data_IF_286163488367
#
_entry.id   IF_286163488367
#
_cell.length_a   1.000
_cell.length_b   1.000
_cell.length_c   1.000
_cell.angle_alpha   90.00
_cell.angle_beta   90.00
_cell.angle_gamma   90.00
#
_symmetry.space_group_name_H-M   'P 1'
#
loop_
_entity.id
_entity.type
_entity.pdbx_description
1 polymer ?
#
# COMPACT_ATOMS: atom_id res chain seq x y z
N UNK A 1 12.28 -14.46 -1.44
CA UNK A 1 12.11 -13.43 -0.53
C UNK A 1 11.92 -12.30 -1.46
N UNK A 2 10.80 -11.61 -1.36
CA UNK A 2 10.67 -10.35 -2.33
C UNK A 2 10.79 -9.28 -1.16
N UNK A 3 12.30 -8.37 -2.04
CA UNK A 3 11.90 -7.12 -0.95
C UNK A 3 11.78 -5.96 -1.53
N UNK A 4 10.24 -5.09 -1.25
CA UNK A 4 9.99 -3.93 -1.71
C UNK A 4 9.63 -2.79 -0.48
N UNK A 5 9.47 -1.41 -0.40
CA UNK A 5 9.98 -0.14 0.37
C UNK A 5 8.52 0.63 -0.05
N UNK A 6 7.99 1.29 1.31
CA UNK A 6 6.99 2.12 1.04
C UNK A 6 7.89 3.48 0.65
N UNK A 7 7.70 4.00 -0.41
CA UNK A 7 7.88 5.29 -0.73
C UNK A 7 7.58 6.64 -0.11
N UNK A 8 8.59 7.48 0.43
CA UNK A 8 8.05 8.80 1.36
C UNK A 8 9.05 9.66 1.08
N UNK A 9 8.49 10.97 1.70
CA UNK A 9 9.03 11.84 1.44
C UNK A 9 9.14 12.99 0.42
N UNK A 10 8.43 13.09 -0.21
CA UNK A 10 7.95 13.31 -1.77
C UNK A 10 7.50 14.98 -1.59
N UNK A 11 8.14 16.11 -2.25
CA UNK A 11 7.31 17.57 -2.27
C UNK A 11 5.88 17.33 -2.36
N UNK A 12 5.42 18.07 -1.46
CA UNK A 12 3.71 17.79 -1.38
C UNK A 12 2.97 16.82 -0.82
N UNK A 13 3.46 16.47 0.10
CA UNK A 13 2.88 15.00 0.26
C UNK A 13 2.61 15.53 2.29
N UNK A 14 1.58 15.74 2.63
CA UNK A 14 1.17 16.26 3.95
C UNK A 14 0.53 14.94 4.92
N UNK A 15 0.99 15.35 6.31
CA UNK A 15 0.18 14.67 7.38
C UNK A 15 -0.82 13.63 7.38
N UNK A 16 -1.98 13.93 6.42
CA UNK A 16 -2.98 13.13 6.00
C UNK A 16 -2.47 12.17 5.55
N UNK A 17 -1.30 12.32 4.09
CA UNK A 17 -0.89 10.93 3.50
C UNK A 17 -0.97 10.06 4.12
N UNK A 18 0.34 11.10 5.22
CA UNK A 18 1.20 9.52 6.13
C UNK A 18 -0.10 8.93 7.28
N UNK A 19 -1.03 9.53 7.67
CA UNK A 19 -2.05 8.91 8.63
C UNK A 19 -2.66 7.84 7.60
N UNK A 20 -2.72 8.16 6.61
CA UNK A 20 -3.94 7.31 5.96
C UNK A 20 -3.09 5.93 5.46
N UNK A 21 -1.90 6.22 5.21
CA UNK A 21 -0.92 5.30 5.37
C UNK A 21 -0.70 4.64 6.49
N UNK A 22 -0.80 4.86 7.43
CA UNK A 22 -0.23 4.19 8.28
C UNK A 22 -1.22 3.67 9.02
N UNK A 23 -2.97 4.05 8.65
CA UNK A 23 -3.79 3.23 8.98
C UNK A 23 -3.94 2.11 8.02
N UNK A 24 -3.60 2.45 7.16
CA UNK A 24 -4.02 0.86 5.83
C UNK A 24 -2.65 -0.31 6.41
N UNK A 25 -1.53 0.31 6.81
CA UNK A 25 -0.59 -0.71 7.39
C UNK A 25 -1.00 -2.00 8.65
N UNK A 26 -2.22 -1.92 9.42
CA UNK A 26 -2.75 -3.09 9.83
C UNK A 26 -3.12 -4.06 8.89
N UNK A 27 -3.68 -3.58 8.39
CA UNK A 27 -4.43 -4.50 6.98
C UNK A 27 -3.87 -5.29 6.63
N UNK A 28 -1.96 -5.12 6.16
CA UNK A 28 -1.11 -5.92 5.29
C UNK A 28 -0.30 -6.83 5.86
N UNK A 29 -0.31 -7.00 7.10
CA UNK A 29 0.14 -7.25 8.50
C UNK A 29 0.35 -8.78 7.81
N UNK A 30 -0.23 -9.68 6.84
CA UNK A 30 -0.15 -10.66 6.43
C UNK A 30 0.96 -10.73 4.98
N UNK A 31 1.15 -9.63 4.51
CA UNK A 31 1.88 -9.86 3.92
C UNK A 31 3.19 -9.54 4.44
N UNK A 32 4.90 -10.12 3.49
CA UNK A 32 6.02 -9.91 3.97
C UNK A 32 6.25 -8.40 4.22
N UNK A 33 6.40 -8.17 5.20
CA UNK A 33 6.63 -6.54 5.65
C UNK A 33 7.76 -5.96 4.86
N UNK A 34 8.03 -4.52 4.64
CA UNK A 34 8.79 -4.02 3.48
C UNK A 34 10.12 -3.55 3.99
N UNK A 35 11.17 -3.71 3.46
CA UNK A 35 12.78 -3.72 3.98
C UNK A 35 13.35 -2.21 4.39
N UNK A 36 12.51 -1.08 4.21
CA UNK A 36 11.67 0.09 4.57
C UNK A 36 10.96 1.34 4.22
N UNK A 37 10.70 2.55 5.03
CA UNK A 37 10.43 3.53 4.51
C UNK A 37 11.68 3.90 3.74
N UNK A 38 11.68 4.26 2.70
CA UNK A 38 12.74 4.88 1.83
C UNK A 38 12.23 6.86 1.79
N UNK A 39 12.75 7.54 2.21
CA UNK A 39 12.51 8.62 2.01
C UNK A 39 13.11 9.01 0.38
N UNK A 40 12.46 9.62 -0.18
CA UNK A 40 12.93 10.45 -1.44
C UNK A 40 14.00 10.82 -2.23
N UNK A 41 15.18 10.43 -2.63
CA UNK A 41 16.35 10.99 -2.70
C UNK A 41 16.02 11.89 -4.12
N UNK A 42 16.91 12.73 -4.59
CA UNK A 42 16.47 13.83 -5.50
C UNK A 42 17.47 13.78 -6.47
N UNK A 43 18.02 12.94 -7.53
CA UNK A 43 18.72 12.58 -8.12
C UNK A 43 18.86 13.46 -9.59
N UNK A 44 20.40 13.79 -10.28
CA UNK A 44 20.40 14.76 -11.42
C UNK A 44 19.21 14.56 -12.51
N UNK A 45 19.03 13.64 -13.31
CA UNK A 45 18.53 12.99 -14.11
C UNK A 45 16.78 12.82 -13.63
N UNK A 46 16.70 13.09 -12.92
CA UNK A 46 14.99 12.80 -11.98
C UNK A 46 14.20 13.95 -12.63
N UNK A 47 12.80 13.47 -13.27
CA UNK A 47 12.23 14.96 -13.23
C UNK A 47 11.85 15.68 -12.43
N UNK A 48 12.09 15.70 -10.91
CA UNK A 48 12.32 16.24 -9.67
C UNK A 48 13.55 17.34 -9.91
N UNK A 49 14.55 16.96 -10.78
CA UNK A 49 15.86 18.00 -10.60
C UNK A 49 15.49 18.68 -11.54
N UNK A 50 15.29 18.40 -12.52
CA UNK A 50 15.37 18.57 -13.87
C UNK A 50 14.36 19.68 -14.66
N UNK A 51 12.84 19.46 -13.95
CA UNK A 51 11.45 20.59 -13.41
C UNK A 51 11.67 21.61 -12.37
N UNK A 52 11.43 22.44 -13.02
CA UNK A 52 11.98 23.68 -11.96
C UNK A 52 10.39 24.16 -11.64
N UNK A 53 9.10 23.22 -12.12
CA UNK A 53 7.75 23.65 -11.51
C UNK A 53 7.74 22.84 -10.50
N UNK A 54 8.13 21.81 -9.89
CA UNK A 54 8.13 20.93 -8.51
C UNK A 54 8.58 22.42 -7.46
N UNK A 55 8.14 22.14 -6.42
CA UNK A 55 8.49 23.51 -5.26
C UNK A 55 9.69 22.97 -4.36
N UNK A 56 11.02 22.41 -5.02
CA UNK A 56 12.23 21.91 -4.49
C UNK A 56 13.19 23.02 -4.83
N UNK A 57 13.57 23.35 -3.89
CA UNK A 57 14.66 24.34 -3.59
C UNK A 57 16.08 23.86 -2.63
N UNK A 58 17.24 24.62 -2.93
CA UNK A 58 17.83 24.98 -1.66
C UNK A 58 18.58 23.11 -2.65
N UNK A 59 19.13 23.11 -3.60
CA UNK A 59 19.41 22.02 -4.50
C UNK A 59 21.15 22.01 -4.48
N UNK A 60 21.80 20.92 -3.24
CA UNK A 60 23.38 21.26 -3.39
C UNK A 60 23.62 19.56 -3.33
N UNK A 61 25.16 19.11 -4.20
CA UNK A 61 25.72 18.09 -3.78
C UNK A 61 25.37 17.35 -2.26
N UNK A 62 25.20 15.90 -2.12
CA UNK A 62 24.96 15.30 -0.43
C UNK A 62 26.41 15.54 -0.40
N UNK A 63 26.42 15.70 0.78
CA UNK A 63 27.33 16.07 1.80
C UNK A 63 28.79 15.34 1.45
N UNK A 64 28.02 13.78 1.62
CA UNK A 64 29.09 12.90 1.06
C UNK A 64 30.15 12.93 0.41
N UNK A 65 29.82 13.12 -0.55
CA UNK A 65 30.61 14.03 -1.87
C UNK A 65 31.89 14.63 -1.59
N UNK A 66 32.08 15.79 -0.76
CA UNK A 66 32.76 16.51 0.32
C UNK A 66 33.98 15.55 0.83
N UNK A 67 33.97 14.56 1.24
CA UNK A 67 34.25 13.67 2.33
C UNK A 67 35.11 12.61 1.22
N UNK A 68 34.61 12.44 0.12
CA UNK A 68 35.15 11.24 -0.76
C UNK A 68 36.22 11.99 -2.21
N UNK A 69 35.35 13.24 -2.60
CA UNK A 69 36.22 13.90 -3.34
C UNK A 69 36.93 14.89 -2.95
N UNK A 70 38.09 15.55 -3.36
CA UNK A 70 38.62 16.44 -3.15
C UNK A 70 38.38 17.90 -3.64
N UNK A 71 38.48 18.43 -2.78
CA UNK A 71 37.73 19.79 -3.00
C UNK A 71 38.22 20.67 -4.08
N UNK A 72 39.19 20.33 -4.98
CA UNK A 72 39.57 20.74 -5.95
C UNK A 72 38.13 20.21 -7.28
N UNK A 73 37.63 19.26 -6.82
CA UNK A 73 36.55 19.24 -8.11
C UNK A 73 35.15 19.56 -7.91
N UNK A 74 34.83 20.13 -8.88
CA UNK A 74 33.05 20.99 -9.18
C UNK A 74 32.61 19.53 -8.92
N UNK A 75 32.04 19.49 -7.42
CA UNK A 75 31.01 18.37 -6.83
C UNK A 75 29.60 18.41 -7.47
N UNK A 76 29.03 19.73 -7.81
CA UNK A 76 28.36 20.06 -8.83
C UNK A 76 28.09 19.00 -9.88
N UNK A 77 28.96 19.12 -10.44
CA UNK A 77 29.10 18.76 -11.61
C UNK A 77 29.42 16.71 -11.70
N UNK A 78 29.92 16.26 -10.57
CA UNK A 78 30.31 14.76 -10.88
C UNK A 78 29.13 14.37 -9.62
N UNK A 79 28.02 15.16 -8.62
CA UNK A 79 27.13 14.79 -7.76
C UNK A 79 26.19 13.65 -8.78
N UNK A 80 25.39 12.85 -8.25
CA UNK A 80 24.34 11.82 -9.15
C UNK A 80 23.27 12.39 -7.97
N UNK A 81 23.62 12.10 -6.60
CA UNK A 81 22.30 12.75 -5.52
C UNK A 81 22.71 14.28 -4.96
N UNK A 82 21.38 14.68 -5.21
CA UNK A 82 21.48 16.05 -4.10
C UNK A 82 20.73 16.11 -2.86
N UNK A 83 21.48 17.10 -1.72
CA UNK A 83 20.35 17.28 -0.76
C UNK A 83 19.60 18.74 -1.24
N UNK A 84 17.88 18.94 -0.57
CA UNK A 84 17.23 19.90 -1.52
C UNK A 84 16.27 20.38 0.02
N UNK A 85 15.48 20.82 -0.34
CA UNK A 85 14.25 21.68 0.81
C UNK A 85 12.85 21.77 -0.40
N UNK A 86 11.90 21.36 0.44
CA UNK A 86 10.66 21.13 -0.65
C UNK A 86 9.96 22.07 0.45
N UNK A 87 8.75 22.79 -0.47
CA UNK A 87 7.68 22.79 0.13
C UNK A 87 6.92 21.69 0.99
N UNK A 88 5.66 22.09 1.50
CA UNK A 88 4.87 21.01 1.87
C UNK A 88 5.29 19.83 2.24
N UNK A 89 6.12 19.65 2.97
CA UNK A 89 6.45 18.43 3.92
C UNK A 89 5.92 18.39 4.75
N UNK A 90 4.78 16.82 5.38
CA UNK A 90 4.64 16.02 6.12
C UNK A 90 5.68 16.21 7.33
N UNK A 91 4.94 16.22 8.62
CA UNK A 91 5.76 16.78 9.86
C UNK A 91 6.20 15.23 9.94
N UNK A 92 7.74 15.28 10.69
CA UNK A 92 8.54 14.59 11.11
C UNK A 92 7.09 13.45 12.35
N UNK A 93 6.49 14.20 13.21
CA UNK A 93 5.47 13.02 13.93
C UNK A 93 4.59 12.55 12.89
N UNK A 94 4.38 12.71 11.79
CA UNK A 94 3.34 12.30 10.92
C UNK A 94 4.14 11.15 10.25
N UNK A 95 5.42 11.68 9.96
CA UNK A 95 6.24 9.97 9.32
C UNK A 95 6.56 9.04 10.52
N UNK A 96 6.68 9.93 11.46
CA UNK A 96 7.17 8.96 13.02
C UNK A 96 6.21 7.77 13.29
N UNK A 97 4.75 8.26 12.79
CA UNK A 97 3.70 7.12 13.18
C UNK A 97 3.64 5.95 12.05
N UNK A 98 3.86 5.99 10.89
CA UNK A 98 4.23 5.43 9.57
C UNK A 98 5.33 4.48 10.33
N UNK A 99 6.34 4.93 10.10
CA UNK A 99 7.41 4.20 10.76
C UNK A 99 7.27 3.08 12.27
N UNK A 100 6.23 3.93 13.13
CA UNK A 100 5.78 3.22 14.57
C UNK A 100 4.97 1.80 13.47
N UNK A 101 3.94 2.40 12.74
CA UNK A 101 3.52 1.22 11.98
C UNK A 101 4.23 0.16 11.64
N UNK A 102 4.97 0.35 10.90
CA UNK A 102 5.99 -0.77 10.00
C UNK A 102 6.83 -1.38 10.99
N UNK A 103 7.11 -0.89 11.91
CA UNK A 103 8.08 -1.96 13.03
C UNK A 103 7.21 -2.54 13.61
N UNK A 104 6.20 -1.99 14.08
CA UNK A 104 5.00 -3.02 14.61
C UNK A 104 4.66 -4.33 13.47
N UNK A 105 4.56 -4.26 11.97
CA UNK A 105 4.25 -4.98 11.27
C UNK A 105 5.64 -5.78 11.20
N UNK A 106 6.76 -5.51 11.06
CA UNK A 106 7.89 -6.31 11.05
C UNK A 106 7.83 -7.68 12.33
N UNK A 107 7.18 -6.57 13.87
CA UNK A 107 7.34 -7.60 14.77
C UNK A 107 6.15 -8.52 14.97
N UNK A 108 5.56 -8.29 14.28
CA UNK A 108 3.78 -9.16 14.38
C UNK A 108 4.43 -10.32 12.79
N UNK A 109 5.04 -10.00 12.23
CA UNK A 109 5.59 -10.98 10.72
C UNK A 109 6.85 -12.23 11.79
N UNK A 110 7.41 -11.28 12.18
CA UNK A 110 8.74 -12.21 12.99
C UNK A 110 8.31 -12.82 14.44
N UNK A 111 7.03 -13.22 14.77
CA UNK A 111 6.78 -13.51 15.90
C UNK A 111 6.62 -15.40 15.35
N UNK A 112 6.49 -16.13 16.06
CA UNK A 112 6.18 -17.43 16.44
C UNK A 112 5.01 -17.57 15.11
N UNK A 113 3.56 -17.58 15.24
CA UNK A 113 2.53 -17.58 14.18
C UNK A 113 2.59 -16.14 13.33
N UNK A 114 3.02 -16.33 12.17
CA UNK A 114 2.60 -15.57 11.29
C UNK A 114 1.55 -14.95 11.02
N UNK A 115 1.50 -13.54 10.62
CA UNK A 115 -0.23 -13.27 10.47
C UNK A 115 -0.28 -13.98 9.14
N UNK A 116 -1.35 -14.21 9.02
CA UNK A 116 -2.55 -14.93 7.72
C UNK A 116 -3.60 -14.37 7.31
N UNK A 117 -3.89 -13.83 6.43
CA UNK A 117 -5.54 -13.57 5.74
C UNK A 117 -5.41 -14.73 4.28
N UNK A 118 -6.33 -15.66 4.32
CA UNK A 118 -6.54 -16.28 3.68
C UNK A 118 -7.85 -16.73 2.63
N UNK A 119 -8.65 -16.55 1.54
CA UNK A 119 -9.71 -17.34 1.15
C UNK A 119 -9.23 -18.71 0.73
N UNK A 120 -10.37 -19.20 1.01
CA UNK A 120 -11.02 -20.86 0.38
C UNK A 120 -11.66 -21.05 -0.06
N UNK A 121 -12.17 -21.41 -1.98
CA UNK A 121 -13.20 -21.04 -2.36
C UNK A 121 -13.67 -22.54 -2.60
N UNK A 122 -14.91 -22.46 -2.35
CA UNK A 122 -16.01 -23.92 -2.83
C UNK A 122 -16.32 -23.58 -3.32
N UNK A 123 -17.95 -24.25 -4.42
CA UNK A 123 -18.38 -24.32 -5.51
C UNK A 123 -19.29 -22.93 -5.81
N UNK A 124 -19.79 -22.56 -4.06
CA UNK A 124 -20.64 -22.13 -3.93
C UNK A 124 -20.48 -20.45 -2.84
N UNK A 125 -19.63 -20.77 -2.37
CA UNK A 125 -18.68 -20.32 -1.27
C UNK A 125 -17.78 -19.78 -1.20
N UNK A 126 -17.53 -18.99 -0.65
CA UNK A 126 -15.59 -18.08 -0.07
C UNK A 126 -15.88 -18.09 0.76
N UNK A 127 -14.93 -18.77 1.62
CA UNK A 127 -14.78 -18.41 3.01
C UNK A 127 -13.27 -17.35 3.41
N UNK A 128 -13.15 -16.60 3.77
CA UNK A 128 -12.09 -15.85 4.42
C UNK A 128 -11.34 -16.05 5.03
N UNK A 129 -10.62 -16.45 5.95
CA UNK A 129 -10.08 -16.63 7.05
C UNK A 129 -8.95 -15.44 7.59
N UNK A 130 -9.09 -14.61 8.29
CA UNK A 130 -8.07 -13.83 9.07
C UNK A 130 -7.78 -14.38 10.50
N UNK A 131 -6.11 -14.20 10.26
CA UNK A 131 -5.27 -14.44 11.70
C UNK A 131 -4.63 -13.56 11.80
N UNK A 132 -4.51 -12.37 11.52
CA UNK A 132 -3.54 -11.16 11.49
C UNK A 132 -3.61 -10.31 12.86
N UNK A 133 -4.91 -10.88 13.84
CA UNK A 133 -5.15 -10.55 15.38
C UNK A 133 -5.18 -11.73 15.77
N UNK A 134 -4.75 -11.97 17.31
CA UNK A 134 -4.83 -12.91 18.00
C UNK A 134 -6.33 -13.84 18.25
N UNK A 135 -6.92 -13.28 18.46
CA UNK A 135 -8.61 -14.13 17.97
C UNK A 135 -9.01 -13.94 16.66
N UNK A 136 -8.76 -15.14 15.99
CA UNK A 136 -8.79 -15.32 14.34
C UNK A 136 -10.10 -15.00 14.20
N UNK A 137 -10.58 -14.48 13.01
CA UNK A 137 -11.81 -14.22 12.44
C UNK A 137 -11.89 -14.90 11.27
N UNK A 138 -13.87 -15.49 10.72
CA UNK A 138 -13.92 -15.59 9.90
C UNK A 138 -15.06 -15.53 8.97
N UNK A 139 -14.95 -15.05 8.02
CA UNK A 139 -16.15 -14.67 7.32
C UNK A 139 -16.79 -15.64 6.02
N UNK A 140 -18.29 -15.45 6.10
CA UNK A 140 -18.19 -16.93 4.74
C UNK A 140 -19.21 -15.98 3.63
N UNK A 141 -18.92 -15.67 2.51
CA UNK A 141 -19.52 -15.28 1.52
C UNK A 141 -19.91 -16.34 0.19
N UNK A 142 -21.53 -16.25 0.09
CA UNK A 142 -21.91 -17.03 -1.09
C UNK A 142 -22.67 -16.28 -1.69
N UNK A 143 -22.95 -17.46 -2.98
CA UNK A 143 -23.48 -16.23 -4.58
C UNK A 143 -22.66 -15.90 -5.16
N UNK A 144 -23.35 -14.48 -5.16
CA UNK A 144 -23.10 -13.41 -5.86
C UNK A 144 -22.02 -12.40 -4.93
N UNK A 145 -21.90 -12.75 -3.60
CA UNK A 145 -21.37 -11.83 -2.88
C UNK A 145 -19.96 -13.17 -2.36
N UNK A 146 -19.78 -14.01 -3.15
CA UNK A 146 -18.68 -14.90 -3.17
C UNK A 146 -18.24 -14.22 -4.51
N UNK A 147 -18.58 -14.35 -5.62
CA UNK A 147 -18.05 -13.97 -7.33
C UNK A 147 -17.78 -12.40 -6.78
N UNK A 148 -18.47 -11.36 -5.85
CA UNK A 148 -17.93 -10.12 -6.35
C UNK A 148 -16.72 -10.05 -5.34
N UNK A 149 -16.38 -10.27 -4.11
CA UNK A 149 -15.23 -10.15 -3.84
C UNK A 149 -14.59 -10.78 -4.55
N UNK A 150 -13.97 -12.06 -5.22
CA UNK A 150 -13.19 -13.10 -5.65
C UNK A 150 -12.96 -11.94 -7.34
N UNK A 151 -13.83 -11.26 -8.07
CA UNK A 151 -13.80 -10.32 -8.69
C UNK A 151 -12.60 -9.02 -8.55
N UNK A 152 -12.50 -8.99 -7.13
CA UNK A 152 -11.27 -7.88 -6.66
C UNK A 152 -9.77 -8.49 -6.23
N UNK A 153 -9.80 -10.02 -6.29
CA UNK A 153 -8.29 -10.46 -6.40
C UNK A 153 -7.32 -9.44 -6.13
N UNK A 154 -7.25 -10.18 -7.61
CA UNK A 154 -5.81 -9.61 -8.65
C UNK A 154 -5.76 -8.05 -9.19
N UNK A 155 -7.34 -7.67 -9.52
CA UNK A 155 -7.33 -6.25 -10.07
C UNK A 155 -8.18 -5.07 -9.01
N UNK A 156 -8.02 -3.81 -8.71
CA UNK A 156 -8.60 -3.73 -8.53
C UNK A 156 -10.27 -3.03 -9.23
N UNK A 157 -11.21 -2.92 -8.76
CA UNK A 157 -12.35 -2.95 -9.13
C UNK A 157 -13.50 -2.08 -8.69
N UNK A 158 -14.71 -1.25 -9.85
CA UNK A 158 -15.36 -0.73 -9.59
C UNK A 158 -16.53 -1.30 -9.34
N UNK A 159 -17.36 -0.96 -8.47
CA UNK A 159 -19.03 -1.51 -8.32
C UNK A 159 -19.68 -1.95 -9.44
N UNK A 160 -19.59 -1.17 -10.12
CA UNK A 160 -20.63 -0.96 -11.87
C UNK A 160 -20.20 -1.97 -12.62
N UNK A 161 -18.59 -2.40 -12.66
CA UNK A 161 -17.97 -2.84 -13.18
C UNK A 161 -17.88 -4.45 -12.80
N UNK A 162 -18.38 -4.77 -11.61
CA UNK A 162 -18.28 -6.29 -10.79
C UNK A 162 -19.86 -6.34 -10.92
N UNK A 163 -20.95 -5.44 -11.03
CA UNK A 163 -22.36 -5.61 -11.62
C UNK A 163 -22.45 -6.30 -12.58
N UNK A 164 -21.87 -5.95 -13.62
CA UNK A 164 -22.06 -6.29 -15.14
C UNK A 164 -21.40 -7.63 -15.20
N UNK A 165 -20.07 -8.34 -14.47
CA UNK A 165 -19.98 -9.33 -14.37
C UNK A 165 -20.84 -10.12 -14.07
N UNK A 166 -21.42 -10.15 -12.35
CA UNK A 166 -22.20 -10.40 -12.40
C UNK A 166 -23.82 -11.05 -12.76
N UNK A 167 -24.05 -9.82 -13.69
CA UNK A 167 -25.16 -10.22 -14.58
C UNK A 167 -24.88 -11.29 -15.55
N UNK A 168 -23.48 -11.08 -16.16
CA UNK A 168 -22.93 -12.32 -17.14
C UNK A 168 -23.12 -13.34 -17.01
N UNK A 169 -23.21 -13.83 -14.89
CA UNK A 169 -23.35 -14.94 -14.34
C UNK A 169 -24.75 -15.13 -14.24
N UNK A 170 -25.47 -14.50 -13.74
CA UNK A 170 -27.12 -14.31 -14.38
C UNK A 170 -27.18 -14.05 -12.89
N UNK A 171 -26.71 -13.49 -11.77
CA UNK A 171 -27.12 -12.73 -11.02
C UNK A 171 -27.76 -11.55 -10.90
N UNK A 172 -28.88 -10.96 -10.31
CA UNK A 172 -30.07 -9.68 -10.68
C UNK A 172 -29.30 -9.38 -9.23
N UNK A 173 -28.18 -8.23 -9.36
CA UNK A 173 -28.05 -7.83 -8.69
C UNK A 173 -27.89 -6.14 -8.41
N UNK A 174 -27.63 -5.01 -7.68
CA UNK A 174 -27.60 -3.39 -8.52
C UNK A 174 -26.49 -3.04 -7.83
N UNK A 175 -25.97 -2.13 -8.25
CA UNK A 175 -24.65 -1.34 -8.01
C UNK A 175 -24.59 -1.11 -6.65
N UNK A 176 -25.65 -0.28 -6.12
CA UNK A 176 -25.47 -0.20 -4.49
C UNK A 176 -25.37 -1.50 -4.07
N UNK A 177 -26.22 -2.78 -4.16
CA UNK A 177 -25.96 -3.77 -3.40
C UNK A 177 -24.64 -4.21 -3.53
N UNK A 178 -23.89 -3.83 -4.35
CA UNK A 178 -22.59 -4.60 -4.45
C UNK A 178 -21.51 -3.70 -4.22
N UNK A 179 -21.76 -2.11 -4.08
CA UNK A 179 -20.97 -1.05 -2.99
C UNK A 179 -21.33 -1.55 -1.37
N UNK A 180 -22.28 -2.09 -1.17
CA UNK A 180 -22.43 -2.02 0.17
C UNK A 180 -21.89 -3.51 0.66
N UNK A 181 -21.59 -4.27 -0.45
CA UNK A 181 -20.93 -5.25 0.21
C UNK A 181 -19.44 -5.20 0.12
N UNK A 182 -18.98 -4.60 -0.91
CA UNK A 182 -17.46 -4.37 -0.87
C UNK A 182 -17.29 -2.82 0.04
N UNK A 183 -17.99 -1.87 0.79
CA UNK A 183 -17.63 -1.25 1.61
C UNK A 183 -17.93 -1.88 2.98
N UNK A 184 -18.83 -3.01 3.07
CA UNK A 184 -18.44 -3.98 4.24
C UNK A 184 -17.33 -5.11 4.70
N UNK A 185 -17.17 -5.66 3.46
CA UNK A 185 -15.61 -5.95 3.04
C UNK A 185 -14.54 -4.85 4.07
N UNK A 186 -14.69 -3.72 3.36
CA UNK A 186 -13.42 -2.46 3.66
C UNK A 186 -13.50 -2.32 5.14
N UNK A 187 -14.91 -2.42 6.03
CA UNK A 187 -15.14 -2.18 7.25
C UNK A 187 -14.45 -3.33 8.24
N UNK A 188 -14.34 -4.77 7.60
CA UNK A 188 -14.33 -6.14 8.08
C UNK A 188 -12.51 -6.28 7.99
N UNK A 189 -11.99 -4.66 7.72
CA UNK A 189 -10.42 -4.96 6.59
C UNK A 189 -10.04 -5.98 5.78
N UNK A 190 -10.77 -6.80 5.30
CA UNK A 190 -10.41 -8.21 3.91
C UNK A 190 -10.81 -7.60 3.08
N UNK A 191 -10.32 -6.11 2.51
CA UNK A 191 -10.53 -5.46 1.51
C UNK A 191 -10.33 -3.75 1.52
N UNK A 192 -9.42 -3.44 0.68
CA UNK A 192 -8.95 -1.77 0.45
C UNK A 192 -10.09 -1.04 -0.53
N UNK A 193 -9.90 -0.18 0.00
CA UNK A 193 -10.44 1.07 -1.63
C UNK A 193 -9.75 2.13 -1.35
N UNK A 194 -9.86 2.85 -2.49
CA UNK A 194 -8.83 4.27 -3.25
C UNK A 194 -10.12 4.89 -4.56
N UNK A 195 -10.14 5.92 -4.49
CA UNK A 195 -11.12 6.60 -5.43
C UNK A 195 -12.39 6.00 -6.46
N UNK A 196 -12.98 5.08 -5.30
CA UNK A 196 -14.22 4.28 -5.91
C UNK A 196 -13.77 2.68 -6.44
N UNK A 197 -12.41 2.14 -6.11
CA UNK A 197 -11.61 1.18 -7.03
C UNK A 197 -11.92 -0.07 -5.32
N UNK A 198 -11.96 -1.09 -5.44
CA UNK A 198 -11.89 -2.13 -4.17
C UNK A 198 -10.92 -2.68 -5.01
N UNK A 199 -9.82 -3.68 -3.80
CA UNK A 199 -9.33 -4.23 -3.70
C UNK A 199 -9.34 -5.75 -2.99
N UNK A 200 -9.59 -6.80 -3.24
CA UNK A 200 -9.50 -7.75 -1.87
C UNK A 200 -7.85 -8.31 -1.34
N UNK A 201 -7.84 -8.28 0.14
CA UNK A 201 -6.67 -8.56 0.67
C UNK A 201 -6.25 -9.42 0.55
N UNK A 202 -7.05 -10.90 0.69
CA UNK A 202 -7.01 -12.32 1.52
C UNK A 202 -6.41 -12.96 0.08
N UNK A 203 -5.57 -13.75 0.45
CA UNK A 203 -4.84 -14.61 -0.33
C UNK A 203 -5.36 -15.37 -0.70
N UNK A 204 -5.34 -17.04 -1.67
CA UNK A 204 -5.99 -17.59 -2.08
C UNK A 204 -4.91 -18.73 -1.44
N UNK A 205 -5.31 -19.67 -0.41
CA UNK A 205 -4.80 -20.77 0.58
C UNK A 205 -4.11 -21.62 -0.60
N UNK A 206 -4.45 -21.97 -1.26
CA UNK A 206 -3.80 -22.33 -2.73
C UNK A 206 -3.54 -21.69 -4.09
N UNK A 207 -2.21 -21.18 -3.99
CA UNK A 207 -2.68 -20.10 -5.68
C UNK A 207 -2.45 -21.07 -6.98
N UNK A 208 -2.08 -22.58 -6.76
CA UNK A 208 -2.04 -23.13 -7.73
C UNK A 208 -2.94 -24.16 -8.23
N UNK A 209 -4.43 -24.40 -7.65
CA UNK A 209 -5.06 -24.71 -8.31
C UNK A 209 -6.35 -23.87 -8.79
#
# INVERSE_FOLDING_TARGET
MVEWNILSGFPGETDADYHEQAALVPLLHHLEPPAGGERFWLERFSPYFTDNTFPIHGVRPQSSYRHIYPHSLQHDKIAYSFEYEADHIATAGARMALDVAIEQWRRCWAGERRPSLTYQRLPETLRIIDRRSELPQQTMLTGWRAEAYQACDYTSRSPERIREELASLGYQVTAKQVRGLLEACCRAGVMASEDEQYLGLALPENPGW
#
